data_IF_295888059051
#
_entry.id   IF_295888059051
#
_cell.length_a   1.000
_cell.length_b   1.000
_cell.length_c   1.000
_cell.angle_alpha   90.00
_cell.angle_beta   90.00
_cell.angle_gamma   90.00
#
_symmetry.space_group_name_H-M   'P 1'
#
loop_
_entity.id
_entity.type
_entity.pdbx_description
1 polymer ?
#
# COMPACT_ATOMS: atom_id res chain seq x y z
N UNK A 1 -5.14 -8.98 7.93
CA UNK A 1 -6.28 -8.09 7.22
C UNK A 1 -7.01 -7.23 7.94
N UNK A 2 -6.97 -5.57 7.24
CA UNK A 2 -7.82 -4.50 8.02
C UNK A 2 -9.38 -4.66 8.56
N UNK A 3 -9.79 -4.69 10.12
CA UNK A 3 -10.78 -4.95 10.75
C UNK A 3 -11.80 -3.70 9.86
N UNK A 4 -11.05 -2.41 9.43
CA UNK A 4 -12.01 -1.10 9.39
C UNK A 4 -12.27 -1.45 7.94
N UNK A 5 -13.94 -1.14 8.14
CA UNK A 5 -14.67 -1.32 6.84
C UNK A 5 -14.33 -0.03 5.46
N UNK A 6 -14.12 0.61 5.96
CA UNK A 6 -13.22 1.90 5.32
C UNK A 6 -12.27 1.55 3.88
N UNK A 7 -11.03 0.70 4.65
CA UNK A 7 -9.87 -0.21 4.30
C UNK A 7 -10.08 -0.86 3.24
N UNK A 8 -11.31 -1.27 3.17
CA UNK A 8 -11.72 -2.50 1.98
C UNK A 8 -11.77 -2.11 0.78
N UNK A 9 -13.44 -2.55 0.07
CA UNK A 9 -14.30 -1.43 -1.32
C UNK A 9 -13.95 -0.26 -0.88
N UNK A 10 -14.49 0.27 -0.31
CA UNK A 10 -14.31 1.58 -0.85
C UNK A 10 -12.89 2.65 -0.98
N UNK A 11 -11.75 2.33 -0.12
CA UNK A 11 -10.08 1.82 -0.53
C UNK A 11 -10.00 1.95 -1.98
N UNK A 12 -10.48 0.69 -2.55
CA UNK A 12 -10.41 0.28 -3.93
C UNK A 12 -10.90 1.23 -4.82
N UNK A 13 -12.08 1.34 -4.59
CA UNK A 13 -13.03 2.15 -5.57
C UNK A 13 -12.66 3.82 -5.99
N UNK A 14 -11.69 4.20 -4.35
CA UNK A 14 -11.48 5.55 -4.49
C UNK A 14 -10.00 5.73 -5.46
N UNK A 15 -9.25 4.58 -5.19
CA UNK A 15 -8.15 4.62 -5.93
C UNK A 15 -7.81 4.33 -6.87
N UNK A 16 -8.60 3.22 -7.37
CA UNK A 16 -9.16 2.86 -8.98
C UNK A 16 -9.80 4.18 -9.50
N UNK A 17 -9.98 5.37 -9.25
CA UNK A 17 -11.06 6.38 -10.24
C UNK A 17 -10.17 7.16 -9.93
N UNK A 18 -8.93 7.63 -9.04
CA UNK A 18 -8.21 8.18 -8.51
C UNK A 18 -6.25 8.67 -9.31
N UNK A 19 -6.56 7.20 -9.11
CA UNK A 19 -5.47 7.15 -9.58
C UNK A 19 -4.92 5.40 -10.26
N UNK A 20 -5.08 5.58 -11.66
CA UNK A 20 -5.49 4.38 -12.70
C UNK A 20 -3.73 3.53 -12.92
N UNK A 21 -3.64 2.82 -12.77
CA UNK A 21 -1.92 2.16 -12.92
C UNK A 21 -1.07 2.36 -11.99
N UNK A 22 -1.21 3.88 -11.50
CA UNK A 22 -0.38 4.56 -10.19
C UNK A 22 -0.34 3.88 -8.97
N UNK A 23 -1.30 3.63 -8.44
CA UNK A 23 -1.17 3.27 -7.22
C UNK A 23 -1.81 1.76 -7.25
N UNK A 24 -1.60 0.78 -6.75
CA UNK A 24 -2.11 -0.60 -6.09
C UNK A 24 -2.00 -0.86 -5.04
N UNK A 25 -2.93 -1.63 -4.53
CA UNK A 25 -3.25 -2.26 -3.49
C UNK A 25 -3.28 -3.66 -2.84
N UNK A 26 -2.46 -3.99 -2.14
CA UNK A 26 -1.99 -5.34 -1.79
C UNK A 26 -2.14 -5.99 -0.69
N UNK A 27 -3.19 -6.95 -0.97
CA UNK A 27 -4.50 -7.49 0.44
C UNK A 27 -3.33 -8.63 0.97
N UNK A 28 -3.05 -8.78 2.03
CA UNK A 28 -2.60 -10.22 2.82
C UNK A 28 -3.83 -10.88 3.36
N UNK A 29 -3.94 -12.13 3.40
CA UNK A 29 -5.05 -13.01 3.69
C UNK A 29 -5.16 -13.31 5.23
N UNK A 30 -4.15 -12.79 6.03
CA UNK A 30 -3.84 -12.98 6.94
C UNK A 30 -3.25 -11.61 8.11
N UNK A 31 -3.47 -11.75 9.01
CA UNK A 31 -2.57 -10.94 9.69
C UNK A 31 -1.26 -11.20 10.00
N UNK A 32 -0.30 -11.09 9.10
CA UNK A 32 1.26 -11.29 9.08
C UNK A 32 2.44 -10.35 9.84
N UNK A 33 2.07 -9.29 10.48
CA UNK A 33 2.84 -8.46 10.88
C UNK A 33 3.28 -7.52 10.22
N UNK A 34 4.32 -6.39 10.63
CA UNK A 34 4.85 -5.03 9.43
C UNK A 34 5.78 -5.67 8.80
N UNK A 35 6.93 -6.68 9.63
CA UNK A 35 8.01 -6.88 8.82
C UNK A 35 7.35 -7.83 7.26
N UNK A 36 6.50 -8.88 7.15
CA UNK A 36 6.15 -9.70 6.36
C UNK A 36 5.14 -8.87 5.06
N UNK A 37 4.93 -7.99 6.03
CA UNK A 37 3.91 -6.67 4.92
C UNK A 37 4.47 -6.14 4.06
N UNK A 38 5.28 -5.72 4.36
CA UNK A 38 6.68 -5.01 3.53
C UNK A 38 7.38 -6.11 2.95
N UNK A 39 7.56 -7.29 3.41
CA UNK A 39 8.26 -8.48 1.91
C UNK A 39 6.96 -8.60 1.17
N UNK A 40 5.88 -8.70 1.44
CA UNK A 40 5.20 -8.62 0.26
C UNK A 40 4.67 -7.35 -0.59
N UNK A 41 4.92 -6.14 -0.60
CA UNK A 41 4.81 -5.24 -0.73
C UNK A 41 6.25 -5.24 -1.70
N UNK A 42 7.22 -5.82 -1.70
CA UNK A 42 8.25 -5.72 -2.04
C UNK A 42 8.72 -6.67 -3.08
N UNK A 43 8.12 -7.76 -3.21
CA UNK A 43 7.85 -8.74 -3.89
C UNK A 43 6.87 -8.34 -5.21
N UNK A 44 6.14 -7.49 -5.10
CA UNK A 44 5.17 -6.99 -6.16
C UNK A 44 5.99 -5.94 -6.96
N UNK A 45 6.80 -4.81 -6.36
CA UNK A 45 7.96 -4.05 -6.90
C UNK A 45 8.17 -4.51 -7.66
N UNK A 46 8.41 -3.31 -8.60
CA UNK A 46 9.32 -3.76 -9.96
C UNK A 46 10.19 -2.84 -10.07
N UNK A 47 10.34 -2.15 -9.59
CA UNK A 47 11.42 -0.46 -9.72
C UNK A 47 12.93 -1.30 -9.05
N UNK A 48 13.94 -0.52 -9.86
CA UNK A 48 15.18 -1.22 -9.17
C UNK A 48 15.39 -0.62 -8.00
N UNK A 49 14.78 0.38 -7.68
CA UNK A 49 15.08 1.05 -6.19
C UNK A 49 13.95 0.82 -5.53
N UNK A 50 13.10 0.75 -4.02
CA UNK A 50 12.03 0.40 -3.07
C UNK A 50 12.25 1.13 -1.63
N UNK A 51 11.36 2.47 -1.72
CA UNK A 51 11.20 3.18 -0.43
C UNK A 51 10.23 2.01 0.03
N UNK A 52 10.44 1.83 1.77
CA UNK A 52 9.27 2.12 2.42
C UNK A 52 8.80 3.72 3.20
N UNK A 53 7.59 3.53 3.46
CA UNK A 53 6.78 4.76 4.24
C UNK A 53 5.95 3.94 5.01
N UNK A 54 5.97 4.72 5.90
CA UNK A 54 4.88 4.23 7.13
C UNK A 54 3.23 5.03 6.62
N UNK A 55 2.32 4.36 6.86
CA UNK A 55 1.31 4.83 6.47
C UNK A 55 0.27 6.85 7.17
N UNK A 56 1.19 7.23 7.55
CA UNK A 56 0.99 8.72 8.32
C UNK A 56 2.31 9.19 7.83
N UNK A 57 2.68 9.74 7.41
CA UNK A 57 3.83 10.29 6.44
C UNK A 57 3.03 11.54 5.44
N UNK A 58 3.71 12.33 5.38
CA UNK A 58 4.00 13.84 4.41
C UNK A 58 5.11 13.82 4.10
N UNK A 59 5.31 14.23 2.65
CA UNK A 59 6.86 14.34 1.92
C UNK A 59 6.99 16.45 1.98
N UNK A 60 8.30 16.51 2.66
CA UNK A 60 8.77 18.04 2.16
C UNK A 60 9.05 18.13 0.65
N UNK A 61 9.17 18.88 0.12
CA UNK A 61 9.77 19.04 -1.17
C UNK A 61 11.29 19.09 -1.16
N UNK A 62 11.42 18.73 -2.49
CA UNK A 62 13.52 17.93 -2.05
C UNK A 62 13.71 15.84 -1.59
N UNK A 63 12.39 15.54 -1.36
CA UNK A 63 12.60 14.19 -0.82
C UNK A 63 12.51 13.32 -2.34
#
# INVERSE_FOLDING_TARGET
MSSCVELKLNLDQYVSKRYPGLVKIVRNSRREGLIRARLQGWKVATAPVVGFFDAHVEFSTGW
#
